data_IF_859650115346
#
_entry.id   IF_859650115346
#
_cell.length_a   1.000
_cell.length_b   1.000
_cell.length_c   1.000
_cell.angle_alpha   90.00
_cell.angle_beta   90.00
_cell.angle_gamma   90.00
#
_symmetry.space_group_name_H-M   'P 1'
#
loop_
_entity.id
_entity.type
_entity.pdbx_description
1 polymer ?
#
# COMPACT_ATOMS: atom_id res chain seq x y z
N UNK A 1 5.65 -12.34 -3.51
CA UNK A 1 6.07 -11.51 -4.76
C UNK A 1 5.38 -10.99 -5.33
N UNK A 2 5.57 -10.47 -6.28
CA UNK A 2 4.63 -10.59 -7.59
C UNK A 2 4.72 -11.66 -8.62
N UNK A 3 3.69 -11.76 -9.29
CA UNK A 3 2.05 -11.08 -8.78
C UNK A 3 1.03 -11.51 -7.61
N UNK A 4 1.62 -12.49 -6.73
CA UNK A 4 0.70 -13.33 -5.60
C UNK A 4 0.48 -12.39 -4.41
N UNK A 5 1.75 -11.48 -3.93
CA UNK A 5 1.31 -10.09 -3.01
C UNK A 5 -0.04 -9.25 -3.59
N UNK A 6 -0.10 -8.81 -5.23
CA UNK A 6 -0.84 -8.15 -5.70
C UNK A 6 -2.56 -8.58 -5.42
N UNK A 7 -2.52 -9.90 -6.19
CA UNK A 7 -3.69 -10.56 -6.10
C UNK A 7 -3.88 -10.94 -4.71
N UNK A 8 -3.26 -11.52 -3.88
CA UNK A 8 -3.38 -11.52 -2.17
C UNK A 8 -4.25 -10.22 -1.65
N UNK A 9 -3.52 -9.21 -2.14
CA UNK A 9 -4.56 -7.74 -1.60
C UNK A 9 -5.72 -7.43 -1.86
N UNK A 10 -5.91 -8.15 -3.50
CA UNK A 10 -7.07 -7.15 -4.16
C UNK A 10 -7.96 -8.31 -3.15
N UNK A 11 -7.85 -9.69 -3.11
CA UNK A 11 -8.52 -11.01 -2.57
C UNK A 11 -8.99 -10.44 -0.95
N UNK A 12 -7.83 -9.66 -0.13
CA UNK A 12 -8.22 -9.40 1.13
C UNK A 12 -9.20 -8.24 0.98
N UNK A 13 -9.18 -7.01 0.26
CA UNK A 13 -9.89 -6.09 0.19
C UNK A 13 -11.54 -6.64 -0.31
N UNK A 14 -11.32 -7.39 -0.92
CA UNK A 14 -12.68 -8.02 -1.82
C UNK A 14 -13.77 -8.72 -0.33
N UNK A 15 -12.66 -9.41 0.29
CA UNK A 15 -13.28 -10.20 1.93
C UNK A 15 -13.74 -9.15 2.86
N UNK A 16 -12.94 -8.31 2.85
CA UNK A 16 -13.55 -6.93 3.86
C UNK A 16 -15.18 -6.57 3.52
N UNK A 17 -14.98 -5.95 1.72
CA UNK A 17 -16.40 -5.89 0.75
C UNK A 17 -17.45 -6.57 0.91
N UNK A 18 -17.18 -8.22 1.02
CA UNK A 18 -18.19 -9.07 0.72
C UNK A 18 -18.70 -9.20 2.22
N UNK A 19 -18.24 -8.78 3.40
CA UNK A 19 -18.60 -8.92 4.98
C UNK A 19 -19.38 -7.33 5.58
N UNK A 20 -19.78 -6.78 4.39
CA UNK A 20 -20.49 -5.20 4.50
C UNK A 20 -19.50 -4.15 4.78
N UNK A 21 -17.95 -4.39 5.07
CA UNK A 21 -17.40 -3.33 5.33
C UNK A 21 -16.43 -2.23 4.19
N UNK A 22 -16.02 -1.21 4.57
CA UNK A 22 -15.25 -0.67 3.62
C UNK A 22 -13.46 -0.83 3.53
N UNK A 23 -12.74 -1.40 2.76
CA UNK A 23 -11.38 -1.54 2.89
C UNK A 23 -10.67 -0.15 2.89
N UNK A 24 -9.44 -0.23 3.75
CA UNK A 24 -8.56 1.09 3.43
C UNK A 24 -6.82 0.46 3.67
N UNK A 25 -6.42 0.12 2.31
CA UNK A 25 -4.97 -0.30 2.50
C UNK A 25 -4.14 0.88 2.18
N UNK A 26 -3.53 0.91 2.99
CA UNK A 26 -2.71 2.32 3.54
C UNK A 26 -0.92 1.89 2.97
N UNK A 27 -0.60 3.06 2.22
CA UNK A 27 0.46 3.29 1.60
C UNK A 27 1.49 4.70 1.65
N UNK A 28 2.87 4.92 1.06
CA UNK A 28 3.22 5.96 0.82
C UNK A 28 3.15 5.82 -0.76
N UNK A 29 2.83 6.85 -1.49
CA UNK A 29 2.91 6.65 -3.18
C UNK A 29 3.06 7.73 -3.36
N UNK A 30 4.24 8.10 -4.41
CA UNK A 30 4.81 9.63 -4.67
C UNK A 30 4.98 10.61 -3.07
N UNK A 31 5.27 10.27 -2.22
CA UNK A 31 5.47 10.63 -1.13
C UNK A 31 4.24 11.37 -0.60
N UNK A 32 2.77 10.69 -0.65
CA UNK A 32 1.39 10.99 -0.55
C UNK A 32 0.91 9.90 0.10
N UNK A 33 0.85 10.01 1.80
CA UNK A 33 0.31 9.07 2.45
C UNK A 33 -1.51 8.62 1.93
N UNK A 34 -1.81 7.41 1.64
CA UNK A 34 -2.93 7.00 1.24
C UNK A 34 -3.69 6.12 1.82
N UNK A 35 -4.41 6.66 2.75
CA UNK A 35 -5.81 6.03 3.24
C UNK A 35 -6.70 4.82 2.35
N UNK A 36 -6.73 4.09 1.85
CA UNK A 36 -7.39 3.88 0.46
C UNK A 36 -6.84 3.58 -0.90
N UNK A 37 -6.10 2.63 -1.16
CA UNK A 37 -5.86 2.57 -2.94
C UNK A 37 -6.98 2.17 -3.34
N UNK A 38 -6.22 2.43 -4.91
CA UNK A 38 -7.36 2.26 -6.14
C UNK A 38 -6.97 1.05 -6.53
N UNK A 39 -7.21 -0.33 -7.23
CA UNK A 39 -6.96 -1.37 -7.80
C UNK A 39 -5.87 -0.74 -8.48
N UNK A 40 -5.32 0.60 -9.13
CA UNK A 40 -4.18 0.46 -10.10
C UNK A 40 -3.09 0.93 -9.46
N UNK A 41 -3.37 1.31 -7.93
CA UNK A 41 -2.42 2.11 -7.38
C UNK A 41 -1.82 0.73 -6.20
N UNK A 42 -3.01 -0.13 -6.28
CA UNK A 42 -2.08 -1.50 -5.31
C UNK A 42 -1.62 -1.99 -6.29
N UNK A 43 -1.61 -2.06 -7.22
CA UNK A 43 -1.27 -3.34 -8.46
C UNK A 43 0.05 -2.70 -8.69
N UNK A 44 0.37 -0.90 -8.87
CA UNK A 44 1.22 -0.19 -9.09
C UNK A 44 2.46 -0.77 -8.16
N UNK A 45 1.95 -0.33 -6.62
CA UNK A 45 2.70 -0.86 -5.59
C UNK A 45 3.01 -2.09 -5.42
N UNK A 46 2.19 -3.11 -5.42
CA UNK A 46 2.80 -5.06 -5.80
C UNK A 46 3.93 -5.10 -6.69
N UNK A 47 4.16 -4.26 -7.98
CA UNK A 47 4.80 -4.51 -9.09
C UNK A 47 6.45 -3.09 -8.74
N UNK A 48 6.18 -2.65 -7.46
CA UNK A 48 7.60 -1.82 -7.15
C UNK A 48 8.58 -2.29 -6.54
N UNK A 49 9.71 -2.47 -7.34
CA UNK A 49 10.42 -3.80 -6.91
C UNK A 49 11.30 -3.07 -5.92
N UNK A 50 11.54 -1.89 -5.81
CA UNK A 50 12.04 -0.78 -4.41
C UNK A 50 11.20 0.01 -3.20
N UNK A 51 10.28 -0.98 -3.76
CA UNK A 51 9.15 -0.31 -2.80
C UNK A 51 9.79 -0.18 -1.04
N UNK A 52 10.07 1.27 -0.56
CA UNK A 52 10.51 0.90 0.96
C UNK A 52 9.33 0.35 1.33
N UNK A 53 10.58 0.27 3.00
CA UNK A 53 9.19 -0.73 4.42
C UNK A 53 9.35 0.53 5.46
N UNK A 54 7.97 0.94 5.02
CA UNK A 54 7.95 1.67 6.10
C UNK A 54 7.24 2.03 7.71
N UNK A 55 7.89 1.90 8.30
CA UNK A 55 7.92 2.08 9.92
C UNK A 55 7.65 3.59 10.65
N UNK A 56 7.34 4.05 11.46
CA UNK A 56 7.21 5.08 12.17
C UNK A 56 8.41 6.38 12.23
N UNK A 57 9.63 5.70 11.85
CA UNK A 57 10.86 6.56 11.28
C UNK A 57 11.11 7.01 10.55
N UNK A 58 10.59 6.01 9.66
CA UNK A 58 10.55 6.47 7.56
C UNK A 58 9.66 7.16 6.77
N UNK A 59 8.39 7.39 7.48
CA UNK A 59 7.03 8.02 6.73
C UNK A 59 7.80 9.67 6.43
N UNK A 60 8.06 10.56 7.34
CA UNK A 60 8.95 11.61 7.39
C UNK A 60 9.93 12.04 6.28
N UNK A 61 10.49 10.73 6.11
CA UNK A 61 11.39 10.89 5.14
C UNK A 61 11.00 10.23 3.63
N UNK A 62 10.17 9.24 3.64
CA UNK A 62 9.06 9.07 2.74
C UNK A 62 8.77 9.87 1.84
N UNK A 63 7.88 11.12 2.77
CA UNK A 63 6.98 11.93 2.04
C UNK A 63 7.70 13.33 1.69
N UNK A 64 8.86 13.52 2.67
CA UNK A 64 9.92 14.73 2.05
C UNK A 64 10.53 14.53 0.67
N UNK A 65 10.82 13.39 0.55
CA UNK A 65 12.04 12.72 -0.76
C UNK A 65 11.48 12.19 -1.90
N UNK A 66 9.65 12.30 -1.62
CA UNK A 66 8.26 11.51 -2.58
C UNK A 66 8.98 10.27 -3.06
N UNK A 67 9.14 9.04 -2.19
CA UNK A 67 9.15 7.61 -2.30
C UNK A 67 8.13 7.07 -2.13
N UNK A 68 8.19 6.01 -2.56
CA UNK A 68 6.60 5.02 -2.67
C UNK A 68 7.54 4.25 -1.64
N UNK A 69 6.18 3.47 -0.88
CA UNK A 69 6.40 2.39 0.27
C UNK A 69 4.88 1.93 0.98
N UNK A 70 5.72 0.27 1.14
CA UNK A 70 4.40 -0.35 2.19
C UNK A 70 4.82 -0.12 3.73
N UNK A 71 3.86 0.20 4.08
CA UNK A 71 3.54 0.82 5.53
C UNK A 71 3.71 -0.52 6.44
N UNK A 72 4.70 -0.95 7.54
CA UNK A 72 4.08 -1.74 8.86
C UNK A 72 2.91 -1.40 9.21
N UNK A 73 2.68 -2.26 11.03
CA UNK A 73 2.00 -2.04 11.60
C UNK A 73 2.25 -1.08 12.65
N UNK A 74 3.43 -0.50 12.61
CA UNK A 74 4.01 0.64 13.94
C UNK A 74 3.35 2.09 13.73
#
# INVERSE_FOLDING_TARGET
PYPDNGAMAAKVEQIIADAGAVPATIAVVDGRIKIGLSDGERESLAMTGDAMKLSRADLGFAVAQKRTGGTTVA
#
